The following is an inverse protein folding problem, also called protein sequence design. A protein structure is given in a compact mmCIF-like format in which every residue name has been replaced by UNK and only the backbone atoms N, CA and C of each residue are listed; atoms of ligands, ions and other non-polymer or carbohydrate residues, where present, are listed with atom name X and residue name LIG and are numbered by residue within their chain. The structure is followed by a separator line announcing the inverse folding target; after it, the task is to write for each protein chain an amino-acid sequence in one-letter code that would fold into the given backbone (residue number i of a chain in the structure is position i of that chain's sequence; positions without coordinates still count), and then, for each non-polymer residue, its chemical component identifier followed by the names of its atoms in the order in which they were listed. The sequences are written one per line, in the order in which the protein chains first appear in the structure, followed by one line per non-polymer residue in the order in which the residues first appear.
data_IF_491803731026
#
_entry.id   IF_491803731026
#
_cell.length_a   1.000
_cell.length_b   1.000
_cell.length_c   1.000
_cell.angle_alpha   90.00
_cell.angle_beta   90.00
_cell.angle_gamma   90.00
#
_symmetry.space_group_name_H-M   'P 1'
#
loop_
_entity.id
_entity.type
_entity.pdbx_description
1 polymer ?
#
# COMPACT_ATOMS: atom_id res chain seq x y z
N UNK A 1 -70.97 -22.20 37.00
CA UNK A 1 -71.06 -21.66 38.40
C UNK A 1 -70.78 -20.40 38.23
N UNK A 2 -71.17 -19.34 38.36
CA UNK A 2 -71.01 -18.18 39.62
C UNK A 2 -69.23 -17.64 39.22
N UNK A 3 -68.92 -16.23 39.12
CA UNK A 3 -69.63 -15.33 39.38
C UNK A 3 -68.77 -13.55 39.19
N UNK A 4 -69.58 -12.62 39.18
CA UNK A 4 -69.08 -11.14 39.08
C UNK A 4 -67.92 -11.31 38.55
N UNK A 5 -68.28 -9.54 38.02
CA UNK A 5 -68.31 -7.95 38.06
C UNK A 5 -66.96 -6.94 38.64
N UNK A 6 -67.41 -5.66 37.50
CA UNK A 6 -66.48 -4.82 38.12
C UNK A 6 -65.18 -4.04 37.73
N UNK A 7 -65.14 -3.17 36.57
CA UNK A 7 -64.63 -1.91 36.32
C UNK A 7 -63.24 -1.60 37.44
N UNK A 8 -62.35 -0.85 37.04
CA UNK A 8 -62.08 0.45 36.65
C UNK A 8 -60.61 0.86 36.43
N UNK A 9 -60.48 1.98 35.38
CA UNK A 9 -59.38 2.60 35.82
C UNK A 9 -58.18 2.82 34.61
N UNK A 10 -57.65 3.22 33.64
CA UNK A 10 -57.45 4.11 33.12
C UNK A 10 -55.78 4.26 33.21
N UNK A 11 -55.16 4.30 31.43
CA UNK A 11 -54.03 4.82 31.59
C UNK A 11 -54.05 5.34 30.24
N UNK A 12 -52.92 6.84 30.54
CA UNK A 12 -53.19 7.93 29.48
C UNK A 12 -51.65 7.73 28.86
N UNK A 13 -52.04 7.90 27.48
CA UNK A 13 -51.00 8.14 26.37
C UNK A 13 -49.78 8.95 26.94
N UNK A 14 -48.28 8.24 26.45
CA UNK A 14 -47.25 9.18 25.94
C UNK A 14 -46.76 8.75 25.11
N UNK A 15 -46.46 9.45 24.00
CA UNK A 15 -45.96 9.50 22.89
C UNK A 15 -44.20 9.63 22.93
N UNK A 16 -43.65 9.02 22.13
CA UNK A 16 -41.99 9.48 22.08
C UNK A 16 -41.42 8.54 20.56
N UNK A 17 -41.49 9.02 19.48
CA UNK A 17 -40.55 8.51 18.19
C UNK A 17 -39.04 9.01 18.48
N UNK A 18 -38.73 7.61 18.20
CA UNK A 18 -37.49 7.26 18.34
C UNK A 18 -36.75 7.76 16.59
N UNK A 19 -36.00 8.87 17.01
CA UNK A 19 -35.48 9.44 15.91
C UNK A 19 -33.71 8.27 15.30
N UNK A 20 -33.15 8.11 14.98
CA UNK A 20 -31.48 7.62 14.72
C UNK A 20 -31.02 9.01 15.01
N UNK A 21 -29.53 8.36 15.18
CA UNK A 21 -28.61 9.11 15.65
C UNK A 21 -27.21 8.24 14.97
N UNK A 22 -26.84 8.90 13.57
CA UNK A 22 -25.77 9.17 12.69
C UNK A 22 -24.50 9.34 13.38
N UNK A 23 -23.99 9.05 14.05
CA UNK A 23 -22.72 9.55 14.76
C UNK A 23 -21.28 9.68 14.40
N UNK A 24 -21.40 11.36 13.88
CA UNK A 24 -19.77 12.04 13.31
C UNK A 24 -18.74 11.73 14.28
N UNK A 25 -17.74 11.51 13.88
CA UNK A 25 -16.55 11.14 15.14
C UNK A 25 -15.85 12.68 14.55
N UNK A 26 -15.80 13.30 15.51
CA UNK A 26 -14.65 14.46 15.59
C UNK A 26 -13.92 14.46 16.64
N UNK A 27 -12.71 14.46 16.16
CA UNK A 27 -11.26 14.64 16.56
C UNK A 27 -11.39 15.03 18.05
N UNK A 28 -10.43 14.17 18.86
CA UNK A 28 -9.86 14.85 20.00
C UNK A 28 -7.90 14.15 19.81
N UNK A 29 -7.35 14.74 20.25
CA UNK A 29 -5.94 13.91 21.32
C UNK A 29 -4.94 13.59 20.33
N UNK A 30 -4.15 13.93 19.44
CA UNK A 30 -2.48 13.22 18.46
C UNK A 30 -1.81 13.48 19.81
N UNK A 31 -1.71 12.26 20.55
CA UNK A 31 -0.25 12.12 21.47
C UNK A 31 0.77 11.53 20.15
N UNK A 32 1.93 11.65 20.13
CA UNK A 32 3.21 11.00 19.31
C UNK A 32 2.99 9.97 19.48
N UNK A 33 3.15 8.88 19.09
CA UNK A 33 3.48 7.22 19.08
C UNK A 33 3.76 6.69 18.14
N UNK A 34 4.99 6.58 17.68
CA UNK A 34 5.64 5.25 17.23
C UNK A 34 5.60 5.74 15.32
N UNK A 35 6.60 6.36 15.30
CA UNK A 35 6.90 6.61 13.70
C UNK A 35 7.11 4.51 13.27
N UNK A 36 6.53 4.41 12.54
CA UNK A 36 6.80 3.25 11.41
C UNK A 36 8.22 3.88 10.39
N UNK A 37 9.20 2.86 10.83
CA UNK A 37 10.48 3.05 10.38
C UNK A 37 10.32 2.27 8.75
N UNK A 38 10.16 3.50 7.38
CA UNK A 38 10.19 2.67 6.14
C UNK A 38 12.04 2.10 6.02
N UNK A 39 11.82 0.86 5.96
CA UNK A 39 13.42 0.64 5.17
C UNK A 39 14.55 1.47 4.97
N UNK A 40 15.95 1.91 5.40
CA UNK A 40 16.41 3.05 5.57
C UNK A 40 17.27 2.82 3.96
N UNK A 41 16.28 3.72 3.37
CA UNK A 41 17.32 4.49 1.90
C UNK A 41 18.75 5.59 3.00
N UNK A 42 20.13 4.90 3.20
CA UNK A 42 20.82 5.01 3.62
C UNK A 42 21.72 6.55 2.83
N UNK A 43 21.17 7.39 2.65
CA UNK A 43 21.76 8.45 1.61
C UNK A 43 22.94 9.20 2.80
N UNK A 44 24.39 8.78 2.40
CA UNK A 44 25.74 9.84 2.69
C UNK A 44 26.19 10.36 2.31
N UNK A 45 26.07 11.57 2.61
CA UNK A 45 27.32 12.34 2.82
C UNK A 45 27.61 13.45 1.62
N UNK A 46 27.37 14.57 2.20
CA UNK A 46 28.69 15.60 2.08
C UNK A 46 28.68 16.86 3.35
N UNK A 47 29.52 16.64 3.87
CA UNK A 47 29.65 17.77 4.97
C UNK A 47 30.51 18.90 4.10
N UNK A 48 30.03 20.11 4.69
CA UNK A 48 30.92 21.18 4.62
C UNK A 48 30.90 21.92 6.21
N UNK A 49 31.67 22.15 6.83
CA UNK A 49 32.10 22.72 8.24
C UNK A 49 32.06 24.03 7.73
N UNK A 50 31.22 25.10 8.55
CA UNK A 50 32.04 26.79 9.43
C UNK A 50 31.01 26.73 10.53
N UNK A 51 31.76 26.58 11.73
CA UNK A 51 31.11 27.54 12.74
C UNK A 51 30.64 28.68 13.37
N UNK A 52 29.43 29.11 13.62
CA UNK A 52 28.74 30.78 13.79
C UNK A 52 28.90 30.87 15.37
N UNK A 53 29.40 31.54 16.32
CA UNK A 53 29.65 32.12 17.38
C UNK A 53 28.43 33.16 17.42
N UNK A 54 27.78 32.99 18.14
CA UNK A 54 26.38 34.22 18.84
C UNK A 54 27.44 35.66 19.07
N UNK A 55 26.58 36.44 19.18
CA UNK A 55 27.15 37.90 19.17
C UNK A 55 26.66 38.83 18.80
N UNK A 56 25.71 39.20 20.17
CA UNK A 56 24.19 39.76 20.15
C UNK A 56 24.86 41.28 19.73
N UNK A 57 23.60 42.29 19.18
CA UNK A 57 23.43 43.53 20.18
C UNK A 57 22.64 44.27 19.12
N UNK A 58 21.73 44.82 19.03
CA UNK A 58 21.00 46.23 18.90
C UNK A 58 21.37 47.09 17.76
N UNK A 59 20.11 47.32 16.96
CA UNK A 59 20.06 48.76 16.46
C UNK A 59 18.47 48.90 16.30
N UNK A 60 18.13 50.27 16.35
CA UNK A 60 17.34 51.34 16.19
C UNK A 60 16.99 52.38 15.80
N UNK A 61 16.73 53.11 15.02
CA UNK A 61 15.99 54.55 14.57
C UNK A 61 16.51 54.70 13.29
N UNK A 62 15.72 55.13 12.25
CA UNK A 62 15.50 56.02 11.64
C UNK A 62 15.89 57.34 11.21
N UNK A 63 15.44 57.65 9.75
CA UNK A 63 15.39 59.06 9.54
C UNK A 63 16.87 59.91 9.10
N UNK A 64 16.29 60.57 7.42
CA UNK A 64 15.58 61.57 7.20
C UNK A 64 16.11 62.19 5.72
N UNK A 65 15.11 62.42 4.93
CA UNK A 65 14.72 63.34 3.81
C UNK A 65 16.32 64.28 2.80
N UNK A 66 16.64 64.21 1.78
CA UNK A 66 15.80 65.33 1.10
C UNK A 66 16.00 66.37 1.07
N UNK A 67 17.04 67.20 -0.39
CA UNK A 67 16.78 68.24 -0.98
C UNK A 67 17.35 68.45 -1.87
N UNK A 68 17.15 69.44 -3.04
CA UNK A 68 17.88 69.98 -4.30
C UNK A 68 19.38 70.65 -4.50
N UNK A 69 19.75 70.36 -5.41
CA UNK A 69 20.65 71.15 -6.95
C UNK A 69 20.27 72.97 -6.35
N UNK A 70 21.26 73.42 -7.58
CA UNK A 70 22.04 73.10 -8.63
C UNK A 70 23.70 74.14 -8.49
N UNK A 71 24.89 73.36 -9.63
CA UNK A 71 25.98 74.09 -9.53
C UNK A 71 26.61 73.94 -11.06
N UNK A 72 26.46 74.69 -11.80
CA UNK A 72 27.56 74.58 -13.52
C UNK A 72 28.71 74.75 -13.36
N UNK A 73 29.38 74.06 -13.86
CA UNK A 73 30.57 73.98 -14.72
C UNK A 73 30.62 72.69 -16.07
N UNK A 74 30.75 73.46 -17.01
CA UNK A 74 31.17 73.06 -18.63
C UNK A 74 32.49 71.79 -18.61
N UNK A 75 32.25 70.32 -19.17
CA UNK A 75 33.24 70.13 -19.73
C UNK A 75 33.05 68.53 -20.09
N UNK A 76 32.85 67.95 -20.93
CA UNK A 76 33.55 66.60 -21.86
C UNK A 76 32.55 65.74 -21.86
N UNK A 77 31.34 65.49 -23.08
CA UNK A 77 30.99 64.26 -23.53
C UNK A 77 32.28 63.83 -23.86
N UNK A 78 32.43 62.60 -23.31
CA UNK A 78 32.94 61.15 -23.99
C UNK A 78 32.93 60.07 -23.06
N UNK A 79 31.84 59.78 -21.84
CA UNK A 79 32.25 58.25 -20.76
C UNK A 79 30.62 57.31 -21.08
N UNK A 80 29.47 57.59 -22.42
CA UNK A 80 28.56 56.29 -22.51
C UNK A 80 28.90 55.38 -23.26
N UNK A 81 29.78 55.67 -24.48
CA UNK A 81 29.93 54.81 -25.27
C UNK A 81 31.26 53.52 -24.60
N UNK A 82 31.64 53.51 -23.90
CA UNK A 82 32.63 53.11 -23.50
C UNK A 82 32.45 51.71 -22.08
N UNK A 83 30.82 51.80 -21.73
CA UNK A 83 30.44 51.32 -20.99
C UNK A 83 30.16 49.38 -21.11
N UNK A 84 29.15 50.30 -22.49
CA UNK A 84 28.57 48.98 -23.01
C UNK A 84 29.26 48.55 -24.05
N UNK A 85 30.20 49.13 -24.43
CA UNK A 85 31.47 48.20 -25.05
C UNK A 85 32.41 47.56 -24.70
N UNK A 86 33.03 47.89 -23.65
CA UNK A 86 33.27 47.21 -22.26
C UNK A 86 32.99 45.75 -21.92
N UNK A 87 31.44 46.03 -21.43
CA UNK A 87 30.71 44.63 -21.20
C UNK A 87 30.47 43.68 -21.86
N UNK A 88 30.00 43.88 -23.24
CA UNK A 88 30.16 43.27 -24.56
C UNK A 88 31.55 42.80 -24.86
N UNK A 89 32.52 43.56 -25.08
CA UNK A 89 34.00 42.78 -25.09
C UNK A 89 34.57 41.62 -23.93
N UNK A 90 34.16 41.62 -22.86
CA UNK A 90 34.73 41.13 -21.42
C UNK A 90 33.90 39.58 -21.84
N UNK A 91 32.83 39.55 -22.64
CA UNK A 91 32.26 38.74 -22.66
C UNK A 91 32.59 37.43 -24.25
N UNK A 92 32.83 38.27 -24.88
CA UNK A 92 33.67 37.83 -26.73
C UNK A 92 34.89 37.33 -25.96
N UNK A 93 35.92 37.92 -25.43
CA UNK A 93 36.91 37.14 -24.65
C UNK A 93 37.41 35.99 -23.32
N UNK A 94 36.07 35.89 -23.23
CA UNK A 94 35.82 34.27 -22.45
C UNK A 94 35.14 33.41 -23.29
N UNK A 95 34.45 33.79 -24.60
CA UNK A 95 33.69 32.63 -25.73
C UNK A 95 35.32 32.20 -26.24
N UNK A 96 36.30 33.01 -26.41
CA UNK A 96 37.41 32.87 -27.00
C UNK A 96 38.52 31.74 -27.16
N UNK A 97 38.26 31.19 -25.66
CA UNK A 97 39.68 30.15 -25.41
C UNK A 97 39.00 28.30 -24.64
N UNK A 98 37.19 28.10 -25.42
CA UNK A 98 36.70 27.49 -25.30
C UNK A 98 36.91 26.23 -26.62
N UNK A 99 37.41 25.12 -26.20
CA UNK A 99 37.49 24.22 -27.80
C UNK A 99 36.27 24.44 -27.81
N UNK A 100 35.78 24.05 -29.17
CA UNK A 100 34.26 23.20 -29.57
C UNK A 100 33.99 22.42 -29.23
N UNK A 101 35.08 21.43 -28.20
CA UNK A 101 34.77 19.85 -27.97
C UNK A 101 34.53 20.33 -25.88
N UNK A 102 34.62 21.29 -25.65
CA UNK A 102 34.05 22.00 -24.99
C UNK A 102 32.61 22.51 -24.64
N UNK A 103 32.34 23.16 -25.82
CA UNK A 103 30.74 22.99 -25.88
C UNK A 103 30.11 22.05 -26.25
N UNK A 104 30.73 21.39 -26.75
CA UNK A 104 30.24 19.92 -27.05
C UNK A 104 29.40 19.06 -25.69
N UNK A 105 30.44 19.05 -24.83
CA UNK A 105 30.81 18.66 -23.65
C UNK A 105 29.26 19.22 -22.65
N UNK A 106 29.62 20.38 -22.62
CA UNK A 106 28.59 21.67 -21.89
C UNK A 106 27.39 21.94 -22.19
N UNK A 107 27.01 21.78 -23.66
CA UNK A 107 25.60 22.00 -24.13
C UNK A 107 24.87 20.63 -24.71
N UNK A 108 26.02 19.62 -25.50
CA UNK A 108 25.18 18.07 -25.47
C UNK A 108 25.32 17.55 -24.70
N UNK A 109 26.79 17.23 -24.40
CA UNK A 109 26.97 15.73 -23.84
C UNK A 109 26.60 15.79 -21.94
N UNK A 110 26.55 16.94 -21.48
CA UNK A 110 26.13 16.94 -19.94
C UNK A 110 24.42 16.94 -20.09
N UNK A 111 24.13 17.81 -20.48
CA UNK A 111 22.68 17.92 -20.57
C UNK A 111 22.04 16.53 -21.51
N UNK A 112 22.24 16.18 -22.03
CA UNK A 112 21.93 14.75 -22.93
C UNK A 112 22.03 13.36 -21.48
N UNK A 113 23.23 13.56 -20.84
CA UNK A 113 23.63 12.82 -20.00
C UNK A 113 22.50 12.97 -18.28
N UNK A 114 22.41 14.64 -18.10
CA UNK A 114 21.80 14.89 -17.07
C UNK A 114 20.13 14.15 -17.47
N UNK A 115 19.80 14.78 -18.99
CA UNK A 115 18.22 14.33 -19.49
C UNK A 115 18.13 12.71 -19.32
N UNK A 116 19.36 11.80 -19.03
CA UNK A 116 18.91 10.41 -19.99
C UNK A 116 19.14 9.87 -18.59
N UNK A 117 19.97 10.43 -17.86
CA UNK A 117 19.22 10.10 -16.07
C UNK A 117 18.60 10.63 -15.20
N UNK A 118 17.62 11.70 -15.43
CA UNK A 118 16.64 11.97 -15.25
C UNK A 118 15.20 10.92 -15.65
N UNK A 119 15.80 10.41 -16.86
CA UNK A 119 14.38 9.11 -17.92
C UNK A 119 14.89 8.22 -17.14
N UNK A 120 16.11 7.57 -16.49
CA UNK A 120 16.25 6.28 -16.60
C UNK A 120 17.40 6.01 -15.28
N UNK A 121 16.94 7.06 -14.89
CA UNK A 121 18.06 6.78 -13.19
C UNK A 121 17.33 6.06 -12.30
N UNK A 122 15.37 5.68 -12.11
CA UNK A 122 15.02 5.04 -11.37
C UNK A 122 16.04 3.72 -12.08
N UNK A 123 15.74 3.36 -13.45
CA UNK A 123 16.51 2.00 -13.48
C UNK A 123 17.29 1.14 -13.72
N UNK A 124 18.67 2.19 -13.58
CA UNK A 124 19.94 2.22 -13.33
C UNK A 124 19.82 1.77 -11.56
N UNK A 125 19.41 2.90 -10.92
CA UNK A 125 19.17 2.66 -9.57
C UNK A 125 18.69 1.32 -9.34
N UNK A 126 18.07 0.27 -9.95
CA UNK A 126 17.23 -0.62 -9.62
C UNK A 126 18.26 -1.57 -9.91
N UNK A 127 19.10 -1.98 -11.31
CA UNK A 127 19.95 -2.30 -11.94
C UNK A 127 20.99 -2.72 -11.04
N UNK A 128 21.48 -1.42 -10.67
CA UNK A 128 22.98 -1.65 -9.74
C UNK A 128 22.75 -1.43 -8.34
N UNK A 129 21.20 -1.87 -7.71
CA UNK A 129 20.80 -2.35 -6.08
C UNK A 129 22.13 -3.15 -5.53
N UNK A 130 22.15 -3.94 -6.44
CA UNK A 130 23.11 -5.23 -5.44
C UNK A 130 24.21 -4.76 -4.99
N UNK A 131 24.62 -3.34 -5.37
CA UNK A 131 26.16 -2.95 -5.36
C UNK A 131 26.19 -2.42 -4.15
N UNK A 132 25.12 -1.57 -3.54
CA UNK A 132 25.03 -0.96 -2.46
C UNK A 132 23.76 -1.59 -1.30
N UNK A 133 23.35 -2.30 -1.11
CA UNK A 133 21.57 -2.54 -0.96
C UNK A 133 22.37 -4.08 -0.54
N UNK A 134 22.20 -4.87 0.52
CA UNK A 134 22.25 -6.36 0.85
C UNK A 134 20.81 -6.89 0.86
N UNK A 135 20.79 -7.71 0.64
CA UNK A 135 19.37 -8.63 0.97
C UNK A 135 18.67 -8.82 2.28
N UNK A 136 17.44 -8.55 2.63
CA UNK A 136 17.18 -8.67 3.90
C UNK A 136 17.39 -9.80 4.46
N UNK A 137 17.34 -9.74 6.06
CA UNK A 137 17.68 -11.24 6.96
C UNK A 137 16.42 -11.93 6.44
N UNK A 138 17.00 -13.48 5.70
CA UNK A 138 16.57 -14.56 5.36
C UNK A 138 15.72 -14.98 6.26
N UNK A 139 14.04 -15.44 6.02
CA UNK A 139 13.22 -15.95 7.13
C UNK A 139 13.74 -17.21 7.11
N UNK A 140 12.77 -17.39 8.80
CA UNK A 140 13.41 -19.11 9.28
C UNK A 140 11.38 -19.66 8.17
N UNK A 141 11.59 -20.89 7.61
CA UNK A 141 10.73 -21.23 7.02
C UNK A 141 10.59 -22.14 7.41
N UNK A 142 9.26 -22.55 8.16
CA UNK A 142 8.18 -23.52 8.54
C UNK A 142 8.12 -24.29 7.09
N UNK A 143 7.78 -25.49 7.05
CA UNK A 143 7.64 -26.85 6.44
C UNK A 143 5.68 -26.54 6.81
N UNK A 144 4.80 -26.57 5.54
CA UNK A 144 3.50 -26.62 5.69
C UNK A 144 3.43 -28.06 5.31
N UNK A 145 3.20 -29.04 6.49
CA UNK A 145 2.27 -30.42 5.72
C UNK A 145 1.14 -30.15 5.97
N UNK A 146 0.37 -30.68 4.50
CA UNK A 146 -1.01 -30.58 4.82
C UNK A 146 -1.18 -32.07 3.65
N UNK A 147 -2.21 -32.47 3.85
CA UNK A 147 -3.07 -33.26 3.22
C UNK A 147 -4.71 -33.83 3.57
N UNK A 148 -5.27 -33.60 2.69
CA UNK A 148 -7.23 -33.41 3.41
C UNK A 148 -7.41 -34.45 4.24
N UNK A 149 -7.05 -36.02 3.50
CA UNK A 149 -7.17 -37.14 4.43
C UNK A 149 -5.79 -37.43 5.54
N UNK A 150 -5.37 -36.60 6.23
CA UNK A 150 -4.31 -35.92 7.47
C UNK A 150 -5.17 -35.76 8.43
N UNK A 151 -5.49 -36.31 9.55
CA UNK A 151 -5.81 -35.84 10.91
C UNK A 151 -5.16 -34.49 11.55
N UNK A 152 -6.15 -34.05 11.57
CA UNK A 152 -5.33 -32.20 11.98
C UNK A 152 -4.39 -32.81 13.79
N UNK A 153 -4.42 -33.63 14.41
CA UNK A 153 -3.77 -33.73 15.52
C UNK A 153 -2.45 -34.44 15.23
N UNK A 154 -2.15 -35.08 14.06
CA UNK A 154 -1.13 -35.66 12.93
C UNK A 154 -0.30 -34.38 12.70
N UNK A 155 -1.48 -33.62 11.75
CA UNK A 155 -0.62 -32.18 11.26
C UNK A 155 0.07 -31.52 12.27
N UNK A 156 -0.87 -31.31 13.60
CA UNK A 156 -0.18 -30.41 14.58
C UNK A 156 1.06 -30.86 15.07
N UNK A 157 1.10 -32.11 15.29
CA UNK A 157 2.22 -33.35 15.59
C UNK A 157 3.71 -33.11 14.31
N UNK A 158 3.30 -32.88 13.37
CA UNK A 158 4.12 -32.88 12.31
C UNK A 158 4.88 -31.79 12.08
N UNK A 159 4.38 -30.41 12.86
CA UNK A 159 4.63 -28.70 12.76
C UNK A 159 5.36 -28.81 14.33
N UNK A 160 5.57 -30.04 15.40
CA UNK A 160 6.01 -29.99 16.07
C UNK A 160 5.05 -29.25 16.92
N UNK A 161 3.84 -28.96 17.10
CA UNK A 161 2.45 -28.08 17.62
C UNK A 161 1.73 -28.90 18.42
N UNK A 162 1.47 -28.15 19.57
CA UNK A 162 0.16 -28.99 20.36
C UNK A 162 -1.37 -29.48 19.51
N UNK A 163 -2.42 -30.27 19.90
CA UNK A 163 -3.47 -30.04 19.37
C UNK A 163 -4.32 -29.55 20.50
N UNK A 164 -5.13 -28.50 20.10
CA UNK A 164 -6.77 -28.11 20.64
C UNK A 164 -7.65 -28.67 21.02
N UNK A 165 -8.18 -28.39 22.20
CA UNK A 165 -9.50 -29.13 22.25
C UNK A 165 -10.95 -28.70 21.82
N UNK A 166 -10.37 -27.45 21.06
CA UNK A 166 -11.45 -26.62 20.72
C UNK A 166 -10.71 -25.84 19.89
N UNK A 167 -11.22 -25.40 18.46
CA UNK A 167 -10.27 -24.25 17.58
C UNK A 167 -10.27 -22.79 18.38
N UNK A 168 -9.24 -21.84 18.16
CA UNK A 168 -9.24 -20.45 18.50
C UNK A 168 -10.38 -19.74 17.02
N UNK A 169 -10.81 -19.01 17.76
CA UNK A 169 -11.16 -17.99 17.15
C UNK A 169 -10.72 -17.21 16.09
N UNK A 170 -11.07 -16.38 15.04
CA UNK A 170 -10.11 -16.46 13.96
C UNK A 170 -10.91 -15.29 13.14
N UNK A 171 -10.41 -13.62 13.33
CA UNK A 171 -10.48 -12.41 12.73
C UNK A 171 -9.79 -12.48 11.45
N UNK A 172 -10.93 -12.15 10.42
CA UNK A 172 -10.32 -11.65 9.58
C UNK A 172 -10.15 -10.14 8.63
N UNK A 173 -9.10 -9.57 8.99
CA UNK A 173 -9.24 -8.09 9.43
C UNK A 173 -8.94 -7.41 7.79
N UNK A 174 -9.26 -6.81 7.24
CA UNK A 174 -9.02 -6.39 5.59
C UNK A 174 -9.19 -4.17 5.52
N UNK A 175 -8.13 -3.47 4.75
CA UNK A 175 -8.29 -2.20 4.58
C UNK A 175 -9.11 -2.57 2.81
N UNK A 176 -10.40 -1.93 3.10
CA UNK A 176 -10.90 -2.06 1.46
C UNK A 176 -10.85 -1.09 0.44
N UNK A 177 -10.62 -0.60 -0.77
CA UNK A 177 -10.82 -0.21 -1.67
C UNK A 177 -11.50 -0.06 -2.83
N UNK A 178 -11.46 -1.12 -3.67
CA UNK A 178 -11.93 -1.48 -4.59
C UNK A 178 -12.16 -2.92 -5.25
N UNK A 179 -11.56 -3.66 -4.73
CA UNK A 179 -11.28 -4.85 -4.96
C UNK A 179 -12.69 -6.02 -4.57
N UNK A 180 -13.76 -5.79 -5.31
CA UNK A 180 -14.66 -6.38 -5.26
C UNK A 180 -15.17 -8.03 -5.31
N UNK A 181 -14.21 -8.29 -6.75
CA UNK A 181 -14.17 -9.72 -6.59
C UNK A 181 -13.18 -10.52 -5.95
N UNK A 182 -12.15 -9.63 -6.01
CA UNK A 182 -11.16 -10.86 -4.84
C UNK A 182 -11.78 -10.64 -3.70
N UNK A 183 -12.16 -9.58 -2.78
CA UNK A 183 -12.94 -9.73 -1.84
C UNK A 183 -14.12 -11.14 -1.22
N UNK A 184 -14.97 -11.56 -2.53
CA UNK A 184 -15.76 -12.72 -2.76
C UNK A 184 -14.75 -13.00 -3.00
N UNK A 185 -14.05 -13.93 -3.43
CA UNK A 185 -13.14 -15.14 -3.16
C UNK A 185 -12.58 -15.41 -2.16
N UNK A 186 -12.10 -14.63 -1.50
CA UNK A 186 -11.24 -14.15 -0.28
C UNK A 186 -12.39 -15.11 1.15
N UNK A 187 -13.33 -14.36 0.89
CA UNK A 187 -14.33 -14.68 1.87
C UNK A 187 -15.04 -15.87 1.24
N UNK A 188 -15.64 -16.48 0.70
CA UNK A 188 -16.09 -18.00 0.28
C UNK A 188 -15.33 -18.65 0.78
N UNK A 189 -13.59 -18.71 0.40
CA UNK A 189 -12.71 -19.29 0.62
C UNK A 189 -12.52 -19.34 2.39
N UNK A 190 -12.47 -18.31 3.13
CA UNK A 190 -12.38 -18.04 4.51
C UNK A 190 -13.79 -18.64 5.70
N UNK A 191 -15.22 -18.24 4.70
CA UNK A 191 -16.17 -18.54 5.41
C UNK A 191 -16.31 -19.65 6.69
N UNK A 192 -16.08 -20.65 6.20
CA UNK A 192 -16.05 -21.59 7.36
C UNK A 192 -15.11 -21.63 8.60
N UNK A 193 -13.92 -20.90 8.15
CA UNK A 193 -13.22 -20.64 9.96
C UNK A 193 -12.88 -19.59 10.70
N UNK A 194 -13.46 -18.16 9.51
CA UNK A 194 -13.73 -17.44 10.37
C UNK A 194 -15.24 -17.12 11.09
N UNK A 195 -14.49 -16.08 12.68
CA UNK A 195 -15.39 -15.82 13.56
C UNK A 195 -15.96 -14.67 13.51
N UNK A 196 -14.78 -13.75 13.35
CA UNK A 196 -15.41 -12.03 12.44
C UNK A 196 -14.71 -11.95 11.39
N UNK A 197 -15.19 -11.63 10.09
CA UNK A 197 -14.47 -10.21 9.41
C UNK A 197 -14.65 -9.04 9.61
N UNK A 198 -13.82 -8.20 9.61
CA UNK A 198 -13.29 -7.15 10.18
C UNK A 198 -13.16 -6.17 8.58
N UNK A 199 -13.69 -5.60 8.38
CA UNK A 199 -13.95 -4.58 7.06
C UNK A 199 -13.61 -2.84 7.53
N UNK A 200 -12.92 -2.70 7.30
CA UNK A 200 -12.56 -0.84 7.16
C UNK A 200 -12.66 -0.19 5.78
N UNK A 201 -13.29 0.29 5.53
CA UNK A 201 -13.32 1.32 4.05
C UNK A 201 -13.61 2.78 4.36
N UNK A 202 -12.24 3.79 3.73
CA UNK A 202 -12.16 4.94 3.48
C UNK A 202 -12.80 5.93 2.99
N UNK A 203 -13.31 6.71 2.41
CA UNK A 203 -13.75 7.52 1.40
C UNK A 203 -12.33 8.51 0.82
N UNK A 204 -11.35 7.95 1.16
CA UNK A 204 -10.23 8.38 0.62
C UNK A 204 -9.27 7.50 -0.16
N UNK A 205 -8.28 7.26 -1.21
CA UNK A 205 -7.26 6.69 -1.28
C UNK A 205 -6.43 6.81 -0.78
N UNK A 206 -4.89 6.21 -0.85
CA UNK A 206 -3.69 6.53 -0.15
C UNK A 206 -3.20 7.93 -0.64
N UNK A 207 -3.74 8.29 -2.00
CA UNK A 207 -3.06 9.36 -2.25
C UNK A 207 -4.19 10.63 -2.00
N UNK A 208 -4.94 10.65 -1.07
CA UNK A 208 -5.93 11.24 -0.94
C UNK A 208 -6.68 12.36 -1.79
N UNK A 209 -7.12 11.07 -2.78
CA UNK A 209 -8.02 11.72 -3.48
C UNK A 209 -9.55 10.90 -3.24
N UNK A 210 -10.30 11.75 -3.09
CA UNK A 210 -11.87 11.09 -2.71
C UNK A 210 -12.20 10.29 -3.76
N UNK A 211 -12.74 9.18 -2.80
CA UNK A 211 -13.35 7.71 -3.51
C UNK A 211 -14.34 7.47 -2.87
N UNK A 212 -15.43 6.75 -3.50
CA UNK A 212 -17.19 6.52 -3.43
C UNK A 212 -16.33 5.41 -2.68
N UNK A 213 -17.61 4.81 -1.31
CA UNK A 213 -17.79 3.89 -0.55
C UNK A 213 -18.53 2.57 -1.35
N UNK A 214 -17.17 2.02 -1.78
CA UNK A 214 -17.32 0.94 -2.92
C UNK A 214 -18.38 -0.31 -2.20
N UNK A 215 -17.68 -0.83 -1.40
CA UNK A 215 -18.57 -1.66 -0.63
C UNK A 215 -20.03 -1.74 -0.05
N UNK A 216 -19.92 -0.28 0.68
CA UNK A 216 -21.08 0.11 1.32
C UNK A 216 -22.38 0.29 0.13
N UNK A 217 -21.73 0.24 -1.33
CA UNK A 217 -23.07 0.53 -2.51
C UNK A 217 -23.09 -1.12 -2.76
N UNK A 218 -22.27 -1.54 -2.60
CA UNK A 218 -21.95 -3.40 -2.76
C UNK A 218 -22.61 -4.25 -1.84
N UNK A 219 -22.83 -4.07 -0.29
CA UNK A 219 -22.89 -4.47 0.51
C UNK A 219 -23.92 -6.28 0.80
N UNK A 220 -25.38 -5.72 -0.09
CA UNK A 220 -26.11 -6.12 -0.47
C UNK A 220 -25.90 -7.73 -1.20
N UNK A 221 -24.86 -7.37 -1.94
CA UNK A 221 -23.71 -9.41 -2.41
C UNK A 221 -23.36 -9.68 -1.06
N UNK A 222 -23.30 -9.61 -0.01
CA UNK A 222 -22.32 -10.05 0.77
C UNK A 222 -23.04 -10.39 1.99
N UNK A 223 -24.69 -10.42 1.85
CA UNK A 223 -25.50 -11.20 2.65
C UNK A 223 -25.25 -12.29 3.86
N UNK A 224 -24.29 -13.67 2.72
CA UNK A 224 -24.58 -14.38 3.24
C UNK A 224 -23.03 -14.71 4.77
N UNK A 225 -22.10 -12.88 4.70
CA UNK A 225 -21.21 -12.59 5.91
C UNK A 225 -21.84 -11.82 6.70
N UNK A 226 -23.06 -11.13 6.49
CA UNK A 226 -23.14 -10.23 7.63
C UNK A 226 -24.02 -10.69 9.05
N UNK A 227 -24.05 -11.97 9.49
CA UNK A 227 -24.19 -12.38 10.78
C UNK A 227 -22.62 -12.21 11.37
N UNK A 228 -21.35 -12.36 10.79
CA UNK A 228 -20.05 -12.00 11.60
C UNK A 228 -19.21 -10.95 10.61
N UNK A 229 -20.23 -9.93 10.39
CA UNK A 229 -19.39 -8.65 9.81
C UNK A 229 -19.24 -7.42 10.74
N UNK A 230 -17.92 -6.81 11.05
CA UNK A 230 -17.94 -5.63 11.72
C UNK A 230 -17.27 -4.46 10.44
N UNK A 231 -18.08 -4.06 10.11
CA UNK A 231 -18.03 -3.31 9.17
C UNK A 231 -17.65 -2.04 9.70
N UNK A 232 -16.66 -0.83 9.60
CA UNK A 232 -16.23 0.40 9.48
C UNK A 232 -16.08 1.68 8.14
N UNK A 233 -16.43 2.25 8.50
CA UNK A 233 -16.13 3.63 7.78
C UNK A 233 -14.94 4.90 8.44
N UNK A 234 -14.34 5.08 7.99
CA UNK A 234 -13.27 6.61 7.48
C UNK A 234 -13.53 7.41 6.67
N UNK A 235 -13.56 9.14 7.20
CA UNK A 235 -13.25 10.09 6.67
C UNK A 235 -11.52 9.90 5.99
N UNK A 236 -10.75 9.93 4.98
CA UNK A 236 -9.09 10.64 5.23
C UNK A 236 -9.08 11.46 5.42
N UNK A 237 -7.76 11.71 5.29
CA UNK A 237 -7.23 13.56 5.71
C UNK A 237 -6.94 14.25 4.74
N UNK A 238 -7.27 13.77 3.17
CA UNK A 238 -7.27 14.30 2.42
C UNK A 238 -5.84 15.57 1.97
N UNK A 239 -5.08 14.97 2.05
CA UNK A 239 -3.68 15.81 2.36
C UNK A 239 -2.97 14.85 1.06
N UNK A 240 -3.42 16.36 -0.26
CA UNK A 240 -2.05 15.99 -1.45
C UNK A 240 -0.99 16.56 -1.17
N UNK A 241 -0.07 15.50 -1.81
CA UNK A 241 1.41 15.25 -2.25
C UNK A 241 2.25 14.96 -0.74
N UNK A 242 1.44 14.89 0.39
CA UNK A 242 2.06 13.92 1.29
C UNK A 242 2.49 12.47 1.07
N UNK A 243 3.49 11.73 2.14
CA UNK A 243 4.11 10.47 1.35
C UNK A 243 2.43 9.19 1.80
N UNK A 244 2.12 9.01 1.08
CA UNK A 244 0.92 7.90 0.91
C UNK A 244 1.16 6.97 1.95
N UNK A 245 2.11 6.55 2.52
CA UNK A 245 2.26 5.64 3.52
C UNK A 245 1.59 6.58 5.18
N UNK A 246 1.25 7.69 5.03
CA UNK A 246 0.85 8.51 5.97
C UNK A 246 -0.65 7.80 6.01
N UNK A 247 -1.46 8.06 5.48
CA UNK A 247 -2.98 8.05 4.93
C UNK A 247 -3.29 6.33 5.21
N UNK A 248 -1.83 5.61 4.25
CA UNK A 248 -2.40 3.87 5.14
C UNK A 248 -2.27 3.69 6.48
N UNK A 249 -1.11 4.23 6.96
CA UNK A 249 -0.88 3.90 8.98
C UNK A 249 -2.44 4.83 9.21
N UNK A 250 -2.48 6.19 8.87
CA UNK A 250 -4.19 6.46 9.99
C UNK A 250 -5.26 5.08 9.15
N UNK A 251 -5.27 4.64 8.29
CA UNK A 251 -6.32 3.92 8.28
C UNK A 251 -6.09 2.96 9.25
N UNK A 252 -5.01 1.88 9.30
CA UNK A 252 -4.80 1.02 9.60
C UNK A 252 -4.91 1.27 11.33
N UNK A 253 -4.32 2.10 11.82
CA UNK A 253 -4.43 2.90 13.64
C UNK A 253 -6.27 2.39 13.70
N UNK A 254 -7.11 3.02 12.97
CA UNK A 254 -8.69 2.96 12.94
C UNK A 254 -8.80 1.46 12.65
N UNK A 255 -8.30 0.72 11.85
CA UNK A 255 -8.35 -0.75 11.82
C UNK A 255 -8.47 -1.24 13.51
N UNK A 256 -7.53 -1.40 14.16
CA UNK A 256 -7.51 -0.98 15.11
C UNK A 256 -8.33 -1.34 16.55
N UNK A 257 -9.17 0.01 16.27
CA UNK A 257 -10.22 0.29 16.81
C UNK A 257 -11.62 -0.33 16.70
N UNK A 258 -11.52 -0.78 15.18
CA UNK A 258 -12.59 -1.68 14.87
C UNK A 258 -12.70 -2.97 15.02
N UNK A 259 -11.51 -3.41 15.18
CA UNK A 259 -11.14 -4.70 15.83
C UNK A 259 -11.27 -4.95 17.51
N UNK A 260 -11.29 -3.94 18.07
CA UNK A 260 -11.79 -3.99 19.51
C UNK A 260 -13.06 -3.72 19.48
N UNK A 261 -13.68 -3.32 18.81
CA UNK A 261 -15.79 -2.84 18.74
C UNK A 261 -16.23 -4.58 17.94
N UNK A 262 -15.44 -5.37 17.18
CA UNK A 262 -15.77 -6.78 16.87
C UNK A 262 -15.45 -7.74 17.54
N UNK A 263 -14.82 -7.39 19.25
CA UNK A 263 -14.94 -8.30 20.22
C UNK A 263 -13.51 -9.14 19.85
N UNK A 264 -12.78 -8.71 19.52
CA UNK A 264 -11.41 -9.70 19.35
C UNK A 264 -10.68 -9.47 20.84
N UNK A 265 -10.21 -10.62 21.31
CA UNK A 265 -9.80 -10.75 23.24
C UNK A 265 -8.26 -11.57 22.75
N UNK A 266 -7.88 -11.58 23.82
CA UNK A 266 -6.34 -12.23 24.25
C UNK A 266 -6.69 -13.96 23.63
N UNK A 267 -5.64 -14.89 22.86
CA UNK A 267 -5.59 -16.08 22.32
C UNK A 267 -6.56 -16.02 21.03
N UNK A 268 -7.38 -15.19 20.89
CA UNK A 268 -8.26 -15.39 19.57
C UNK A 268 -6.82 -14.84 18.09
N UNK A 269 -7.15 -15.75 16.82
CA UNK A 269 -6.25 -15.47 15.62
C UNK A 269 -6.56 -13.80 15.52
N UNK A 270 -5.66 -13.73 14.69
CA UNK A 270 -5.78 -11.98 14.04
C UNK A 270 -5.15 -12.36 12.55
N UNK A 271 -5.71 -12.26 11.47
CA UNK A 271 -5.17 -12.39 10.25
C UNK A 271 -4.77 -10.95 9.55
N UNK A 272 -3.44 -10.31 9.39
CA UNK A 272 -3.33 -9.24 9.25
C UNK A 272 -3.14 -9.54 7.57
N UNK A 273 -3.62 -8.76 6.97
CA UNK A 273 -3.25 -8.66 5.06
C UNK A 273 -3.82 -7.40 4.54
N UNK A 274 -3.42 -7.23 3.27
CA UNK A 274 -4.09 -6.88 2.44
C UNK A 274 -5.69 -7.64 1.43
N UNK A 275 -6.71 -7.31 0.48
CA UNK A 275 -7.65 -7.72 0.55
C UNK A 275 -6.97 -9.26 -0.54
N UNK A 276 -6.05 -8.57 -1.36
CA UNK A 276 -5.04 -9.19 -2.48
C UNK A 276 -4.67 -10.49 -2.25
N UNK A 277 -4.36 -10.63 -0.36
CA UNK A 277 -3.45 -11.98 -0.04
C UNK A 277 -4.49 -12.84 0.74
N UNK A 278 -4.60 -13.82 0.14
CA UNK A 278 -5.88 -14.74 0.63
C UNK A 278 -4.89 -15.94 0.96
N UNK A 279 -5.17 -16.05 2.29
CA UNK A 279 -4.63 -17.51 2.98
C UNK A 279 -5.80 -18.37 2.69
N UNK A 280 -4.80 -19.34 2.27
CA UNK A 280 -5.83 -20.99 1.92
C UNK A 280 -6.74 -21.36 3.18
N UNK A 281 -8.04 -21.99 3.07
CA UNK A 281 -8.86 -22.30 3.85
C UNK A 281 -8.02 -23.37 5.10
N UNK A 282 -7.07 -24.24 4.22
CA UNK A 282 -6.13 -25.25 4.85
C UNK A 282 -5.20 -24.75 6.33
N UNK A 283 -4.83 -23.63 5.90
CA UNK A 283 -3.88 -22.99 6.24
C UNK A 283 -4.08 -22.61 7.58
N UNK A 284 -5.66 -21.55 7.67
CA UNK A 284 -5.99 -21.10 8.56
C UNK A 284 -6.89 -22.31 9.21
N UNK A 285 -7.44 -23.16 9.18
CA UNK A 285 -7.76 -24.48 9.73
C UNK A 285 -6.44 -25.23 10.62
N UNK A 286 -5.20 -25.30 10.06
CA UNK A 286 -4.56 -25.87 10.60
C UNK A 286 -4.10 -25.01 12.36
N UNK A 287 -3.62 -23.46 11.84
CA UNK A 287 -3.76 -22.66 12.51
C UNK A 287 -4.71 -22.35 13.96
N UNK A 288 -5.36 -22.00 13.22
CA UNK A 288 -7.05 -22.25 14.88
C UNK A 288 -6.80 -23.63 15.69
N UNK A 289 -6.62 -24.70 15.17
CA UNK A 289 -6.70 -26.21 15.71
C UNK A 289 -5.43 -26.35 16.82
N UNK A 290 -3.96 -26.03 16.26
CA UNK A 290 -2.82 -26.13 16.56
C UNK A 290 -2.16 -25.19 17.90
N UNK A 291 -1.59 -25.68 18.81
CA UNK A 291 -1.13 -24.57 19.93
C UNK A 291 -0.01 -24.56 19.71
N UNK A 292 1.11 -23.86 20.58
CA UNK A 292 2.52 -24.05 20.36
C UNK A 292 2.77 -22.97 19.33
N UNK A 293 1.78 -22.50 18.21
CA UNK A 293 2.28 -22.30 17.04
C UNK A 293 3.48 -20.49 17.77
N UNK A 294 4.07 -20.27 16.85
CA UNK A 294 4.78 -19.13 16.97
C UNK A 294 3.38 -17.76 16.79
N UNK A 295 3.90 -17.00 18.16
CA UNK A 295 2.69 -15.86 18.26
C UNK A 295 2.58 -15.00 17.03
N UNK A 296 3.60 -14.83 16.41
CA UNK A 296 3.32 -14.00 14.78
C UNK A 296 4.28 -14.92 13.96
N UNK A 297 3.34 -15.54 13.06
CA UNK A 297 4.06 -15.99 12.00
C UNK A 297 3.21 -15.38 10.68
N UNK A 298 4.63 -15.16 9.89
CA UNK A 298 3.76 -14.66 8.13
C UNK A 298 3.41 -15.90 7.18
N UNK A 299 2.91 -15.31 6.33
CA UNK A 299 2.58 -16.41 5.47
C UNK A 299 2.98 -16.08 4.11
N UNK A 300 3.53 -17.46 3.88
CA UNK A 300 4.46 -17.02 2.71
C UNK A 300 3.15 -17.43 1.73
N UNK A 301 2.72 -16.61 0.51
CA UNK A 301 2.02 -16.78 -0.40
C UNK A 301 2.62 -16.68 -1.67
N UNK A 302 1.90 -17.36 -2.74
CA UNK A 302 2.18 -17.59 -4.33
C UNK A 302 1.92 -16.29 -4.91
N UNK A 303 2.89 -15.17 -5.26
CA UNK A 303 2.27 -14.14 -5.63
C UNK A 303 2.22 -14.48 -7.41
N UNK A 304 0.90 -13.73 -7.61
CA UNK A 304 -0.03 -13.58 -9.19
C UNK A 304 -0.02 -12.41 -8.85
N UNK A 305 0.17 -11.98 -10.65
CA UNK A 305 0.09 -10.59 -11.32
C UNK A 305 -1.06 -10.89 -12.33
N UNK A 306 -1.87 -9.70 -12.28
CA UNK A 306 -3.03 -9.67 -13.11
C UNK A 306 -4.29 -10.20 -13.05
N UNK A 307 -3.78 -12.17 -13.00
CA UNK A 307 -4.41 -13.03 -12.80
C UNK A 307 -3.87 -14.55 -12.16
N UNK A 308 -4.75 -15.40 -12.14
CA UNK A 308 -3.41 -16.50 -11.50
C UNK A 308 -2.97 -17.40 -12.27
N UNK A 309 -3.11 -16.54 -14.13
CA UNK A 309 -2.14 -17.52 -15.18
C UNK A 309 -0.38 -16.76 -15.24
N UNK A 310 -0.57 -15.43 -14.15
CA UNK A 310 1.00 -14.65 -14.41
C UNK A 310 1.73 -15.33 -13.03
N UNK A 311 2.01 -16.23 -12.45
CA UNK A 311 3.12 -16.67 -11.32
C UNK A 311 4.48 -16.13 -11.59
N UNK A 312 4.25 -14.89 -10.48
CA UNK A 312 6.06 -14.21 -9.96
C UNK A 312 6.84 -15.10 -9.38
N UNK A 313 6.58 -15.18 -7.98
CA UNK A 313 7.21 -16.26 -7.34
C UNK A 313 6.14 -16.57 -5.91
N UNK A 314 7.23 -17.36 -5.20
CA UNK A 314 6.64 -18.03 -4.04
C UNK A 314 7.60 -17.06 -2.69
N UNK A 315 7.38 -15.24 -3.41
CA UNK A 315 8.08 -14.57 -1.82
C UNK A 315 6.98 -13.59 -1.56
N UNK A 316 5.89 -13.76 -1.67
CA UNK A 316 4.73 -12.74 -0.85
C UNK A 316 4.77 -13.30 0.61
N UNK A 317 5.22 -12.27 1.51
CA UNK A 317 5.65 -12.61 2.77
C UNK A 317 4.62 -11.47 4.12
N UNK A 318 4.06 -10.69 3.24
CA UNK A 318 3.71 -9.12 4.52
C UNK A 318 2.24 -9.53 4.89
N UNK A 319 1.54 -10.75 4.30
CA UNK A 319 0.54 -11.75 5.35
C UNK A 319 0.73 -11.73 6.72
N UNK A 320 0.28 -12.08 7.52
CA UNK A 320 0.51 -12.70 8.97
C UNK A 320 -0.89 -12.92 9.82
N UNK A 321 -0.23 -14.54 10.27
CA UNK A 321 -1.39 -14.68 11.87
C UNK A 321 -0.77 -14.09 13.15
N UNK A 322 -1.52 -13.55 14.34
CA UNK A 322 -0.80 -13.10 15.42
C UNK A 322 -1.71 -13.55 16.37
N UNK A 323 -1.64 -14.36 17.25
CA UNK A 323 -2.15 -14.28 18.31
C UNK A 323 -1.67 -13.21 19.13
N UNK A 324 -3.84 -12.91 19.17
CA UNK A 324 -3.96 -11.90 19.62
C UNK A 324 -3.49 -11.28 21.10
N UNK A 325 -3.10 -10.04 21.78
CA UNK A 325 -2.86 -9.79 22.87
C UNK A 325 -3.22 -8.50 23.07
N UNK A 326 -3.77 -7.93 23.98
CA UNK A 326 -4.91 -6.93 24.22
C UNK A 326 -3.29 -6.22 24.83
N UNK A 327 -3.63 -5.25 24.30
CA UNK A 327 -2.35 -3.76 24.99
C UNK A 327 -1.05 -3.72 23.63
N UNK A 328 -0.89 -5.26 23.23
CA UNK A 328 -0.09 -5.35 22.89
C UNK A 328 0.17 -5.37 21.25
N UNK A 329 -0.46 -5.96 20.53
CA UNK A 329 -1.18 -6.36 19.52
C UNK A 329 -1.55 -4.99 18.72
N UNK A 330 -0.79 -5.12 17.65
CA UNK A 330 -1.09 -3.58 16.56
C UNK A 330 -1.41 -4.42 15.30
N UNK A 331 -2.53 -3.64 14.56
CA UNK A 331 -2.47 -3.95 12.77
C UNK A 331 -1.30 -3.68 12.45
N UNK A 332 -0.14 -4.63 11.96
CA UNK A 332 0.62 -4.19 10.59
C UNK A 332 0.68 -5.07 9.56
N UNK A 333 0.92 -4.50 8.78
CA UNK A 333 1.24 -5.18 7.16
C UNK A 333 3.12 -5.12 6.62
N UNK A 334 3.90 -5.34 7.62
CA UNK A 334 5.15 -5.33 7.40
C UNK A 334 5.75 -6.41 8.33
N UNK A 335 7.50 -6.95 8.27
CA UNK A 335 8.03 -7.91 9.11
C UNK A 335 8.14 -7.86 10.52
N UNK A 336 7.02 -8.44 11.53
CA UNK A 336 7.01 -8.34 12.54
C UNK A 336 7.91 -9.72 13.41
N UNK A 337 8.36 -11.08 12.61
CA UNK A 337 9.25 -11.81 13.16
C UNK A 337 10.14 -12.39 11.78
N UNK A 338 10.75 -13.31 11.90
CA UNK A 338 12.14 -14.09 11.24
C UNK A 338 10.98 -15.32 11.04
N UNK A 339 9.67 -15.62 11.69
CA UNK A 339 9.06 -17.18 11.31
C UNK A 339 7.67 -16.96 10.30
N UNK A 340 8.05 -17.87 9.17
CA UNK A 340 7.47 -17.62 7.98
C UNK A 340 6.29 -19.00 7.37
N UNK A 341 5.38 -19.66 7.23
CA UNK A 341 4.80 -20.98 7.42
C UNK A 341 4.96 -20.88 5.57
N UNK A 342 5.31 -21.55 5.00
CA UNK A 342 5.41 -22.24 3.64
C UNK A 342 3.97 -22.04 2.55
N UNK A 343 4.01 -21.76 1.62
CA UNK A 343 2.94 -22.74 0.64
C UNK A 343 1.30 -22.13 1.62
N UNK A 344 1.22 -21.02 1.68
CA UNK A 344 0.14 -20.32 2.72
C UNK A 344 -1.19 -19.98 2.32
N UNK A 345 -1.04 -19.59 0.95
CA UNK A 345 -2.15 -19.22 0.21
C UNK A 345 -1.68 -18.20 -1.11
N UNK A 346 -2.16 -17.30 -1.62
CA UNK A 346 -2.42 -16.69 -2.31
C UNK A 346 -2.07 -15.24 -2.30
N UNK A 347 -1.17 -14.47 -3.22
CA UNK A 347 -1.13 -13.07 -3.69
C UNK A 347 -1.74 -12.30 -4.73
N UNK A 348 -3.13 -11.88 -5.44
CA UNK A 348 -2.97 -11.68 -6.92
C UNK A 348 -2.97 -10.38 -6.82
N UNK A 349 -2.13 -9.30 -7.08
CA UNK A 349 -1.84 -8.25 -7.41
C UNK A 349 -2.74 -7.57 -8.84
N UNK A 350 -3.18 -6.57 -8.82
CA UNK A 350 -3.78 -6.01 -10.33
C UNK A 350 -4.61 -7.31 -10.33
N UNK A 351 -5.70 -8.00 -9.96
CA UNK A 351 -6.51 -9.23 -10.32
C UNK A 351 -8.04 -8.60 -10.17
N UNK A 352 -7.97 -7.48 -11.57
CA UNK A 352 -8.99 -6.71 -11.43
C UNK A 352 -10.09 -7.23 -12.96
N UNK A 353 -11.43 -7.22 -13.01
CA UNK A 353 -12.56 -7.30 -14.16
C UNK A 353 -12.13 -6.12 -15.17
N UNK A 354 -12.39 -4.85 -14.81
CA UNK A 354 -11.99 -3.96 -16.23
C UNK A 354 -11.17 -3.16 -15.82
N UNK A 355 -10.38 -2.64 -17.14
CA UNK A 355 -9.01 -1.64 -17.31
C UNK A 355 -9.48 -0.51 -16.58
N UNK A 356 -10.31 -0.05 -16.07
CA UNK A 356 -10.66 1.65 -15.19
C UNK A 356 -10.25 0.89 -13.87
N UNK A 357 -10.29 -0.25 -13.34
CA UNK A 357 -9.64 -0.56 -11.87
C UNK A 357 -8.29 -0.71 -11.80
N UNK A 358 -7.50 -1.03 -12.82
CA UNK A 358 -5.87 -1.21 -12.77
C UNK A 358 -5.46 -0.13 -12.80
N UNK A 359 -6.31 1.53 -13.56
CA UNK A 359 -6.24 2.40 -13.81
C UNK A 359 -6.07 3.33 -12.38
N UNK A 360 -6.86 2.98 -11.69
CA UNK A 360 -7.69 3.90 -10.66
C UNK A 360 -6.45 3.25 -9.48
N UNK A 361 -6.19 1.74 -9.16
CA UNK A 361 -5.34 1.37 -8.43
C UNK A 361 -3.85 2.03 -8.47
N UNK A 362 -3.57 2.25 -9.77
CA UNK A 362 -1.88 3.13 -9.95
C UNK A 362 -2.09 4.24 -9.67
N UNK A 363 -3.34 4.80 -9.19
CA UNK A 363 -2.89 6.46 -9.16
C UNK A 363 -3.27 6.58 -7.27
N UNK A 364 -3.77 4.77 -7.12
CA UNK A 364 -4.79 5.56 -5.24
C UNK A 364 -3.68 4.52 -4.27
N UNK A 365 -3.43 4.23 -4.94
CA UNK A 365 -2.57 2.85 -3.50
C UNK A 365 -0.70 3.79 -3.39
N UNK A 366 -0.25 3.18 -2.35
CA UNK A 366 0.89 3.63 -1.92
C UNK A 366 2.06 3.89 -3.26
N UNK A 367 2.72 3.21 -3.80
CA UNK A 367 3.42 3.51 -4.59
C UNK A 367 3.06 4.15 -6.37
N UNK A 368 2.07 5.47 -5.95
CA UNK A 368 1.32 5.96 -6.97
C UNK A 368 2.99 6.48 -8.26
N UNK A 369 3.86 6.90 -7.43
CA UNK A 369 5.13 7.14 -7.63
C UNK A 369 5.65 6.57 -9.20
N UNK A 370 5.54 5.43 -9.08
CA UNK A 370 5.24 4.32 -10.12
C UNK A 370 4.91 5.08 -11.70
N UNK A 371 3.76 6.06 -11.00
CA UNK A 371 3.52 6.38 -12.78
C UNK A 371 4.33 7.92 -12.62
N UNK A 372 5.04 7.38 -13.89
CA UNK A 372 5.93 8.97 -14.58
C UNK A 372 5.71 9.21 -15.56
N UNK A 373 4.95 8.20 -16.07
CA UNK A 373 4.21 9.27 -17.70
C UNK A 373 2.93 8.74 -17.69
N UNK A 374 2.33 9.50 -18.52
CA UNK A 374 0.52 9.72 -18.58
C UNK A 374 0.43 8.43 -19.23
N UNK A 375 1.29 8.20 -20.78
CA UNK A 375 0.90 6.74 -21.70
C UNK A 375 0.72 5.35 -20.75
N UNK A 376 1.14 5.15 -19.50
CA UNK A 376 1.13 4.18 -18.79
C UNK A 376 -0.26 3.98 -18.23
N UNK A 377 -1.16 4.97 -18.25
CA UNK A 377 -3.12 5.24 -17.84
C UNK A 377 -3.34 5.23 -18.93
N UNK A 378 -3.18 4.92 -20.35
CA UNK A 378 -3.84 4.99 -21.23
C UNK A 378 -4.22 2.86 -21.27
N UNK A 379 -5.57 3.10 -21.40
CA UNK A 379 -6.15 1.84 -21.64
C UNK A 379 -5.89 0.21 -21.98
N UNK A 380 -5.55 0.98 -23.59
CA UNK A 380 -5.28 0.02 -24.51
C UNK A 380 -3.81 -0.50 -24.50
N UNK A 381 -3.08 0.25 -23.65
CA UNK A 381 -1.73 -0.19 -23.53
C UNK A 381 -2.09 -0.75 -22.22
N UNK A 382 -2.83 -0.33 -21.05
CA UNK A 382 -2.68 -1.52 -20.29
C UNK A 382 -3.00 -2.90 -19.98
N UNK A 383 -4.24 -3.10 -21.34
CA UNK A 383 -4.84 -4.60 -22.44
C UNK A 383 -3.47 -4.56 -22.34
N UNK A 384 -3.08 -4.67 -23.43
CA UNK A 384 -2.10 -5.29 -23.65
C UNK A 384 -0.63 -5.72 -22.83
N UNK A 385 -0.61 -4.95 -21.93
CA UNK A 385 0.77 -5.43 -21.05
C UNK A 385 0.92 -6.57 -20.27
N UNK A 386 -0.84 -6.29 -19.11
CA UNK A 386 -1.34 -7.24 -18.67
C UNK A 386 -2.07 -8.97 -19.37
N UNK A 387 -1.79 -8.62 -20.52
CA UNK A 387 -1.65 -9.80 -21.50
C UNK A 387 -0.76 -10.56 -22.09
N UNK A 388 0.10 -9.73 -21.97
CA UNK A 388 1.80 -9.86 -22.24
C UNK A 388 2.39 -10.50 -20.89
N UNK A 389 1.91 -10.62 -19.84
CA UNK A 389 3.02 -10.73 -18.06
C UNK A 389 3.68 -9.57 -18.09
N UNK A 390 3.28 -8.74 -18.83
CA UNK A 390 4.71 -7.65 -18.69
C UNK A 390 4.14 -6.22 -17.50
N UNK A 391 5.94 -5.91 -17.12
CA UNK A 391 5.51 -4.47 -15.93
C UNK A 391 4.62 -3.45 -16.56
N UNK A 392 3.73 -3.31 -15.51
CA UNK A 392 2.75 -1.94 -16.10
C UNK A 392 3.31 -0.76 -16.07
N UNK A 393 4.43 -0.35 -15.26
CA UNK A 393 5.43 0.82 -15.09
C UNK A 393 6.58 0.65 -15.99
N UNK A 394 6.97 -0.50 -16.14
CA UNK A 394 8.41 -0.57 -17.64
C UNK A 394 8.93 -0.35 -16.31
N UNK A 395 9.49 -1.06 -15.53
CA UNK A 395 10.24 -1.14 -14.45
C UNK A 395 11.43 -2.24 -14.01
N UNK A 396 12.31 -2.32 -14.12
CA UNK A 396 13.13 -3.39 -13.99
C UNK A 396 12.96 -4.22 -12.54
N UNK A 397 13.03 -5.27 -12.32
CA UNK A 397 12.80 -6.28 -11.38
C UNK A 397 13.57 -5.65 -10.03
N UNK A 398 12.71 -5.70 -9.16
CA UNK A 398 13.03 -4.95 -7.59
C UNK A 398 13.76 -6.05 -6.68
N UNK A 399 15.47 -6.29 -7.16
CA UNK A 399 15.85 -7.66 -6.31
C UNK A 399 17.02 -7.38 -6.35
N UNK A 400 17.61 -7.84 -5.19
CA UNK A 400 18.83 -7.67 -4.88
C UNK A 400 20.07 -8.15 -4.60
N UNK A 401 20.17 -9.35 -6.37
CA UNK A 401 21.43 -9.81 -6.55
C UNK A 401 20.93 -9.63 -8.63
N UNK A 402 22.50 -9.45 -8.54
CA UNK A 402 22.46 -9.39 -10.41
C UNK A 402 21.58 -10.96 -10.94
N UNK A 403 21.82 -11.95 -10.37
CA UNK A 403 21.22 -13.36 -11.00
C UNK A 403 19.60 -13.24 -11.03
N UNK A 404 18.74 -12.84 -10.12
CA UNK A 404 17.50 -12.53 -9.69
C UNK A 404 17.34 -11.33 -10.69
N UNK A 405 17.79 -10.30 -10.76
CA UNK A 405 17.34 -9.22 -11.75
C UNK A 405 17.26 -10.15 -13.01
N UNK A 406 18.29 -10.53 -13.33
CA UNK A 406 18.55 -11.11 -15.01
C UNK A 406 17.46 -12.14 -14.51
N UNK A 407 17.19 -12.80 -13.96
CA UNK A 407 16.00 -14.37 -14.06
C UNK A 407 14.99 -13.94 -14.27
N UNK A 408 14.57 -12.59 -13.67
CA UNK A 408 12.95 -12.20 -13.74
C UNK A 408 13.15 -11.28 -14.66
N UNK A 409 14.38 -10.88 -15.62
CA UNK A 409 13.86 -9.96 -16.38
C UNK A 409 13.18 -10.53 -17.84
N UNK A 410 12.08 -9.76 -18.45
CA UNK A 410 11.10 -9.72 -19.07
C UNK A 410 9.67 -9.75 -18.61
N UNK A 411 8.63 -10.89 -19.50
CA UNK A 411 7.17 -10.83 -19.01
C UNK A 411 7.35 -12.08 -18.05
N UNK A 412 6.36 -12.43 -17.30
CA UNK A 412 6.30 -13.28 -16.62
C UNK A 412 5.69 -14.14 -17.23
N UNK A 413 6.24 -15.43 -17.30
CA UNK A 413 5.86 -16.50 -18.11
C UNK A 413 3.94 -16.80 -17.38
N UNK A 414 3.25 -17.36 -18.77
CA UNK A 414 2.09 -17.80 -18.91
C UNK A 414 1.75 -18.85 -17.75
N UNK A 415 1.37 -19.81 -17.10
CA UNK A 415 1.03 -20.45 -16.37
C UNK A 415 -0.52 -21.09 -17.07
N UNK A 416 -0.86 -22.84 -17.48
CA UNK A 416 -1.38 -23.32 -17.37
C UNK A 416 -2.04 -24.09 -16.15
N UNK A 417 -1.98 -23.73 -15.34
CA UNK A 417 -2.01 -24.96 -14.70
C UNK A 417 -2.90 -23.49 -13.22
N UNK A 418 -4.14 -24.31 -13.13
CA UNK A 418 -4.96 -23.78 -11.96
C UNK A 418 -5.13 -24.45 -10.95
N UNK A 419 -4.08 -25.77 -10.58
CA UNK A 419 -4.06 -26.17 -9.40
C UNK A 419 -3.67 -26.08 -7.83
N UNK A 420 -4.71 -26.38 -7.26
CA UNK A 420 -4.60 -25.70 -5.77
C UNK A 420 -4.91 -23.92 -6.62
N UNK A 421 -5.85 -24.11 -6.65
CA UNK A 421 -6.46 -22.21 -6.54
C UNK A 421 -7.88 -22.23 -5.84
N UNK A 422 -8.24 -21.63 -4.88
CA UNK A 422 -9.58 -21.21 -4.27
C UNK A 422 -10.53 -22.03 -5.18
N UNK A 423 -11.51 -22.24 -3.82
CA UNK A 423 -12.36 -23.81 -4.56
C UNK A 423 -13.55 -22.88 -5.61
N UNK A 424 -13.80 -21.58 -4.75
CA UNK A 424 -15.27 -21.05 -5.10
C UNK A 424 -14.51 -20.17 -6.44
N UNK A 425 -13.37 -20.11 -6.61
CA UNK A 425 -12.97 -19.59 -8.07
C UNK A 425 -13.48 -20.36 -8.96
N UNK A 426 -13.09 -21.65 -8.88
CA UNK A 426 -13.02 -22.82 -10.03
C UNK A 426 -14.44 -22.76 -10.15
N UNK A 427 -15.12 -23.47 -8.91
CA UNK A 427 -16.79 -23.73 -9.17
C UNK A 427 -17.27 -21.99 -9.97
N UNK A 428 -16.82 -21.05 -9.98
CA UNK A 428 -17.61 -20.25 -10.81
C UNK A 428 -17.11 -19.60 -11.77
N UNK A 429 -16.02 -20.53 -12.44
CA UNK A 429 -15.09 -20.09 -13.29
C UNK A 429 -15.76 -19.19 -14.50
N UNK A 430 -17.13 -19.44 -15.18
CA UNK A 430 -17.34 -18.51 -16.09
C UNK A 430 -17.51 -17.16 -15.36
N UNK A 431 -17.90 -16.57 -14.48
CA UNK A 431 -17.99 -15.54 -13.91
C UNK A 431 -16.64 -15.17 -13.45
N UNK A 432 -15.55 -15.81 -13.09
CA UNK A 432 -14.39 -15.44 -12.89
C UNK A 432 -13.35 -15.29 -13.85
N UNK A 433 -13.48 -15.59 -14.84
CA UNK A 433 -12.95 -16.37 -16.08
C UNK A 433 -11.73 -15.50 -16.51
N UNK A 434 -11.94 -14.14 -16.23
CA UNK A 434 -10.53 -12.94 -16.54
C UNK A 434 -9.36 -13.65 -15.47
N UNK A 435 -9.92 -14.23 -14.55
CA UNK A 435 -8.14 -14.45 -13.57
C UNK A 435 -7.99 -15.74 -13.53
N UNK A 436 -8.47 -16.52 -14.63
CA UNK A 436 -8.11 -17.72 -15.00
C UNK A 436 -6.58 -17.71 -16.46
N UNK A 437 -6.09 -18.68 -16.41
CA UNK A 437 -5.29 -18.84 -17.79
C UNK A 437 -6.21 -19.09 -18.96
N UNK A 438 -5.53 -17.99 -19.94
CA UNK A 438 -5.84 -17.86 -21.53
C UNK A 438 -6.88 -16.73 -21.44
N UNK A 439 -7.38 -16.24 -20.55
CA UNK A 439 -8.32 -15.16 -20.17
C UNK A 439 -7.96 -13.84 -20.11
N UNK A 440 -7.18 -13.14 -20.31
CA UNK A 440 -6.29 -11.76 -20.38
C UNK A 440 -7.17 -10.37 -20.37
N UNK A 441 -7.85 -11.01 -21.71
CA UNK A 441 -9.10 -9.84 -22.01
C UNK A 441 -9.78 -9.14 -20.77
N UNK A 442 -10.10 -8.02 -20.66
CA UNK A 442 -10.54 -7.47 -19.83
C UNK A 442 -12.03 -6.80 -20.21
N UNK A 443 -12.74 -6.92 -19.26
CA UNK A 443 -14.11 -5.66 -19.63
C UNK A 443 -13.98 -4.44 -19.89
N UNK A 444 -14.35 -3.60 -21.02
CA UNK A 444 -14.37 -2.16 -21.12
C UNK A 444 -15.43 -1.63 -20.36
N UNK A 445 -15.01 -1.42 -19.13
CA UNK A 445 -16.19 -0.83 -17.71
C UNK A 445 -16.16 0.51 -18.16
#
# INVERSE_FOLDING_TARGET
MVANKEKKKKCRKDDHRIKGKEKVLTETGFRKQGEAQPEKEENQNSRSSVRRNSGRVTGCKNSSEEDEVPGLRRGENEREGTRMVLSMSRLRCILRGLDLKTYMLLFVIIPTCIFGGYLHGQKISYFLRPLWESPPKPFHDIPHYYHENVSMENLCKLHGWGIRESPRRVFDAVLFSNELEILTIRWNELYPYITQFVLLESNSTFTGIPKPLVFASHRDQFKFIEPRLTYGTIGGRFRKGENPFVEEAYQRVALDQLLKIAGISDDDLLIMSDVDEIPSSHTINLLRWCDDIPPILHLQLKNYLYSFEFLVDNKSWRASVHTYQTGKTRYAHYRQTDDILADAGWHCSFCFRHISEFIFKMKAYSHFDRVRFSHYLNPKRVQDVICKGADLFDMLPEEYTFKEIIGKLGNIPSSYSAVHLPEFLLKNADRYKFLLPGNCQRESG
#
